data_IF_875571290317
#
_entry.id   IF_875571290317
#
_cell.length_a   1.000
_cell.length_b   1.000
_cell.length_c   1.000
_cell.angle_alpha   90.00
_cell.angle_beta   90.00
_cell.angle_gamma   90.00
#
_symmetry.space_group_name_H-M   'P 1'
#
loop_
_entity.id
_entity.type
_entity.pdbx_description
1 polymer ?
#
# COMPACT_ATOMS: atom_id res chain seq x y z
N UNK A 1 19.05 72.31 -27.34
CA UNK A 1 18.52 72.43 -26.25
C UNK A 1 17.54 70.94 -25.61
N UNK A 2 18.11 69.89 -25.94
CA UNK A 2 17.40 69.01 -25.59
C UNK A 2 18.17 67.74 -25.94
N UNK A 3 18.99 66.93 -25.27
CA UNK A 3 20.02 65.88 -25.13
C UNK A 3 18.33 64.49 -24.67
N UNK A 4 18.25 64.06 -25.65
CA UNK A 4 17.08 62.93 -25.27
C UNK A 4 17.84 61.70 -24.18
N UNK A 5 17.67 61.62 -23.02
CA UNK A 5 18.25 60.80 -22.15
C UNK A 5 17.69 59.30 -22.52
N UNK A 6 18.19 58.08 -22.92
CA UNK A 6 17.75 57.01 -22.81
C UNK A 6 18.23 56.44 -21.67
N UNK A 7 16.79 56.44 -20.99
CA UNK A 7 17.37 55.89 -19.96
C UNK A 7 17.09 54.20 -19.87
N UNK A 8 18.49 53.74 -19.93
CA UNK A 8 18.53 52.31 -19.46
C UNK A 8 17.90 51.55 -18.69
N UNK A 9 17.26 50.46 -18.93
CA UNK A 9 16.05 49.69 -17.84
C UNK A 9 17.28 49.05 -16.67
N UNK A 10 16.30 49.48 -15.36
CA UNK A 10 17.04 48.60 -14.47
C UNK A 10 17.44 47.49 -14.11
N UNK A 11 18.99 47.70 -13.50
CA UNK A 11 19.69 46.09 -13.59
C UNK A 11 18.81 45.12 -12.99
N UNK A 12 18.48 44.24 -13.11
CA UNK A 12 17.73 42.99 -11.96
C UNK A 12 18.66 42.66 -11.37
N UNK A 13 17.95 42.76 -9.86
CA UNK A 13 18.88 42.38 -8.52
C UNK A 13 19.48 40.75 -8.50
N UNK A 14 20.74 40.49 -8.66
CA UNK A 14 21.43 39.00 -8.84
C UNK A 14 20.46 37.91 -7.58
N UNK A 15 20.02 38.75 -7.10
CA UNK A 15 19.62 37.60 -5.61
C UNK A 15 18.03 36.93 -6.53
N UNK A 16 17.63 37.62 -7.93
CA UNK A 16 16.59 36.76 -8.55
C UNK A 16 17.11 35.65 -9.50
N UNK A 17 18.62 35.59 -9.62
CA UNK A 17 18.86 34.80 -10.59
C UNK A 17 19.21 33.49 -9.50
N UNK A 18 19.59 34.00 -8.32
CA UNK A 18 19.75 32.96 -7.31
C UNK A 18 18.71 32.16 -7.31
N UNK A 19 17.60 32.96 -6.71
CA UNK A 19 16.23 32.32 -6.65
C UNK A 19 15.46 31.34 -7.38
N UNK A 20 15.55 31.72 -8.81
CA UNK A 20 15.35 30.98 -10.04
C UNK A 20 15.94 29.75 -9.94
N UNK A 21 17.50 29.81 -9.93
CA UNK A 21 18.33 28.61 -10.24
C UNK A 21 18.30 27.13 -9.09
N UNK A 22 18.26 28.14 -7.87
CA UNK A 22 18.09 27.27 -6.48
C UNK A 22 16.55 26.48 -6.59
N UNK A 23 15.43 27.14 -7.31
CA UNK A 23 13.86 26.57 -7.52
C UNK A 23 13.95 25.50 -7.96
N UNK A 24 15.61 25.34 -9.57
CA UNK A 24 15.41 24.37 -10.19
C UNK A 24 15.86 23.18 -9.81
N UNK A 25 17.03 23.60 -9.23
CA UNK A 25 17.61 22.26 -8.68
C UNK A 25 17.08 21.36 -7.95
N UNK A 26 15.49 21.84 -7.10
CA UNK A 26 14.89 20.92 -6.42
C UNK A 26 13.91 20.22 -6.98
N UNK A 27 13.89 20.24 -8.89
CA UNK A 27 13.08 18.99 -9.84
C UNK A 27 14.19 17.79 -9.53
N UNK A 28 14.02 16.95 -9.05
CA UNK A 28 14.73 15.94 -8.71
C UNK A 28 14.39 15.08 -9.62
N UNK A 29 15.09 14.67 -10.47
CA UNK A 29 14.25 13.44 -11.94
C UNK A 29 13.28 12.43 -11.26
N UNK A 30 12.58 12.46 -11.13
CA UNK A 30 11.97 10.79 -10.61
C UNK A 30 12.57 9.89 -11.43
N UNK A 31 13.32 8.86 -10.57
CA UNK A 31 13.89 7.80 -11.41
C UNK A 31 12.63 7.01 -11.90
N UNK A 32 11.95 6.39 -12.88
CA UNK A 32 11.08 5.89 -13.00
C UNK A 32 11.33 4.31 -13.00
N UNK A 33 12.61 4.02 -13.14
CA UNK A 33 13.08 2.58 -12.82
C UNK A 33 13.27 1.94 -11.52
N UNK A 34 13.57 2.92 -10.71
CA UNK A 34 13.44 2.62 -9.17
C UNK A 34 12.43 2.24 -8.41
N UNK A 35 10.98 2.83 -8.74
CA UNK A 35 9.79 2.84 -8.91
C UNK A 35 9.16 1.55 -9.04
N UNK A 36 9.50 1.23 -10.38
CA UNK A 36 8.99 -0.23 -11.64
C UNK A 36 9.51 -1.22 -10.00
N UNK A 37 11.27 -1.36 -10.59
CA UNK A 37 12.03 -2.17 -9.42
C UNK A 37 11.40 -2.13 -8.26
N UNK A 38 11.36 -1.43 -7.25
CA UNK A 38 10.31 -1.73 -6.11
C UNK A 38 9.54 -2.40 -6.17
N UNK A 39 8.48 -1.87 -6.95
CA UNK A 39 6.71 -2.63 -6.82
C UNK A 39 6.91 -4.07 -7.13
N UNK A 40 7.75 -4.17 -7.98
CA UNK A 40 8.24 -5.64 -8.29
C UNK A 40 8.71 -6.85 -7.29
N UNK A 41 9.95 -5.97 -6.89
CA UNK A 41 10.16 -6.27 -5.51
C UNK A 41 9.50 -7.05 -4.51
N UNK A 42 8.41 -6.05 -4.33
CA UNK A 42 7.49 -6.14 -3.41
C UNK A 42 6.61 -7.19 -3.31
N UNK A 43 6.15 -7.03 -4.45
CA UNK A 43 4.51 -8.08 -5.26
C UNK A 43 5.04 -9.28 -5.65
N UNK A 44 6.03 -9.60 -5.70
CA UNK A 44 6.75 -11.11 -5.90
C UNK A 44 6.17 -11.78 -5.11
N UNK A 45 5.95 -13.36 -5.44
CA UNK A 45 5.84 -14.25 -4.39
C UNK A 45 7.18 -14.49 -3.73
N UNK A 46 6.93 -14.19 -2.63
CA UNK A 46 8.65 -14.20 -2.04
C UNK A 46 8.31 -15.50 -0.31
N UNK A 47 9.18 -15.79 -0.15
CA UNK A 47 9.31 -16.74 1.32
C UNK A 47 9.06 -16.03 2.69
N UNK A 48 9.36 -14.26 2.84
CA UNK A 48 9.07 -13.64 3.77
C UNK A 48 7.70 -13.17 3.63
N UNK A 49 6.81 -13.04 2.17
CA UNK A 49 5.38 -12.63 2.05
C UNK A 49 4.77 -13.68 2.77
N UNK A 50 4.94 -15.01 2.12
CA UNK A 50 4.29 -15.86 3.00
C UNK A 50 4.18 -16.48 4.17
N UNK A 51 5.61 -16.64 4.69
CA UNK A 51 5.54 -16.36 7.00
C UNK A 51 4.76 -15.05 7.29
N UNK A 52 5.15 -14.11 6.66
CA UNK A 52 4.38 -13.12 7.51
C UNK A 52 2.93 -13.13 7.34
N UNK A 53 2.41 -13.48 5.89
CA UNK A 53 0.99 -13.94 5.72
C UNK A 53 0.45 -14.58 6.88
N UNK A 54 0.88 -15.71 6.97
CA UNK A 54 1.03 -16.80 7.87
C UNK A 54 0.87 -16.56 9.46
N UNK A 55 1.64 -15.89 9.64
CA UNK A 55 1.89 -14.93 11.11
C UNK A 55 0.90 -13.97 11.66
N UNK A 56 0.81 -12.95 10.05
CA UNK A 56 -1.08 -12.51 10.70
C UNK A 56 -2.06 -12.94 11.01
N UNK A 57 -2.01 -14.21 10.08
CA UNK A 57 -3.32 -14.54 9.79
C UNK A 57 -3.56 -15.32 11.71
N UNK A 58 -2.40 -16.38 11.65
CA UNK A 58 -2.68 -17.18 13.17
C UNK A 58 -2.78 -15.26 14.03
N UNK A 59 -2.15 -14.75 14.38
CA UNK A 59 -2.67 -13.78 15.28
C UNK A 59 -3.86 -12.91 15.37
N UNK A 60 -3.98 -13.05 14.39
CA UNK A 60 -5.53 -12.42 13.80
C UNK A 60 -6.82 -13.35 14.09
N UNK A 61 -6.70 -14.81 13.81
CA UNK A 61 -7.60 -15.93 14.52
C UNK A 61 -7.26 -15.54 15.90
N UNK A 62 -6.04 -16.26 16.59
CA UNK A 62 -6.24 -15.59 17.98
C UNK A 62 -6.72 -14.94 18.57
N UNK A 63 -6.62 -13.49 17.84
CA UNK A 63 -7.28 -11.75 18.49
C UNK A 63 -9.01 -12.38 18.40
N UNK A 64 -9.52 -13.03 17.34
CA UNK A 64 -10.98 -12.96 16.81
C UNK A 64 -11.53 -14.31 17.98
N UNK A 65 -10.57 -15.26 18.59
CA UNK A 65 -11.42 -16.21 19.53
C UNK A 65 -10.96 -15.42 21.20
N UNK A 66 -10.31 -14.74 21.07
CA UNK A 66 -10.15 -13.88 22.43
C UNK A 66 -11.61 -12.92 22.11
N UNK A 67 -11.98 -12.14 21.50
CA UNK A 67 -12.33 -10.86 20.56
C UNK A 67 -11.78 -10.10 20.95
N UNK A 68 -10.78 -9.55 20.95
CA UNK A 68 -9.88 -8.77 21.45
C UNK A 68 -9.51 -7.68 20.10
N UNK A 69 -10.10 -6.47 19.94
CA UNK A 69 -9.86 -5.76 18.60
C UNK A 69 -8.50 -5.64 18.20
N UNK A 70 -8.06 -4.47 19.81
CA UNK A 70 -6.19 -4.63 19.55
C UNK A 70 -5.41 -5.41 18.83
N UNK A 71 -5.78 -6.83 18.76
CA UNK A 71 -5.00 -7.97 18.42
C UNK A 71 -5.39 -8.04 17.06
N UNK A 72 -6.49 -8.57 16.82
CA UNK A 72 -6.72 -7.64 15.10
C UNK A 72 -6.02 -6.66 14.35
N UNK A 73 -5.81 -5.59 14.77
CA UNK A 73 -5.49 -4.60 14.18
C UNK A 73 -4.40 -5.04 14.60
N UNK A 74 -3.64 -5.06 15.19
CA UNK A 74 -2.05 -5.52 15.33
C UNK A 74 -1.81 -6.64 14.59
N UNK A 75 -2.50 -7.59 13.96
CA UNK A 75 -2.27 -8.43 12.93
C UNK A 75 -2.28 -7.52 11.97
N UNK A 76 -3.17 -6.56 11.33
CA UNK A 76 -3.40 -5.94 9.75
C UNK A 76 -1.98 -5.19 9.86
N UNK A 77 -1.50 -4.60 10.74
CA UNK A 77 0.32 -3.96 10.95
C UNK A 77 0.92 -4.68 10.15
N UNK A 78 1.12 -5.44 10.86
CA UNK A 78 2.20 -6.47 9.65
C UNK A 78 2.06 -7.58 8.56
N UNK A 79 0.19 -7.51 8.03
CA UNK A 79 0.57 -8.23 6.87
C UNK A 79 1.06 -7.67 5.79
N UNK A 80 1.91 -8.29 4.97
CA UNK A 80 2.33 -7.51 3.26
C UNK A 80 1.89 -7.92 2.48
N UNK A 81 0.13 -7.98 2.70
CA UNK A 81 -0.69 -8.17 1.41
C UNK A 81 -0.57 -6.74 -0.05
N UNK A 82 -0.31 -5.87 0.63
CA UNK A 82 0.26 -4.20 0.15
C UNK A 82 0.76 -4.74 -1.12
N UNK A 83 2.21 -5.25 -0.91
CA UNK A 83 3.37 -5.36 -2.07
C UNK A 83 2.13 -5.85 -3.09
N UNK A 84 1.91 -7.48 -3.39
CA UNK A 84 1.36 -8.09 -4.58
C UNK A 84 -0.39 -6.90 -4.92
N UNK A 85 -0.88 -6.15 -3.99
CA UNK A 85 -2.24 -5.46 -4.66
C UNK A 85 -1.59 -4.44 -5.69
N UNK A 86 -0.39 -3.37 -4.85
CA UNK A 86 0.57 -2.79 -5.58
C UNK A 86 0.75 -3.03 -6.73
N UNK A 87 1.19 -4.61 -6.98
CA UNK A 87 2.08 -4.95 -8.50
C UNK A 87 1.16 -5.11 -9.50
N UNK A 88 -0.47 -5.77 -8.46
CA UNK A 88 -1.40 -6.04 -9.83
C UNK A 88 -2.15 -4.52 -10.48
N UNK A 89 -2.00 -3.90 -9.62
CA UNK A 89 -2.47 -1.90 -9.53
C UNK A 89 -1.43 -1.66 -10.76
N UNK A 90 -0.34 -1.57 -10.59
CA UNK A 90 1.02 -0.85 -10.99
C UNK A 90 0.60 -1.90 -12.74
N UNK A 91 1.14 -3.11 -12.82
CA UNK A 91 1.11 -4.22 -13.73
C UNK A 91 -0.67 -3.73 -14.76
N UNK A 92 -1.26 -3.78 -14.62
CA UNK A 92 -2.63 -3.05 -14.84
C UNK A 92 -2.28 -1.83 -16.01
N UNK A 93 -2.21 -0.93 -15.28
CA UNK A 93 -1.47 0.70 -15.47
C UNK A 93 -0.44 0.58 -16.64
N UNK A 94 0.37 -0.34 -16.18
CA UNK A 94 1.60 -0.27 -18.12
C UNK A 94 1.06 -1.37 -18.76
N UNK A 95 0.29 -2.24 -18.38
CA UNK A 95 -0.41 -3.32 -19.61
C UNK A 95 1.00 -4.76 -19.44
N UNK A 96 1.47 -5.01 -18.29
CA UNK A 96 2.45 -5.71 -18.29
C UNK A 96 1.71 -7.25 -17.79
N UNK A 97 1.21 -7.94 -18.75
CA UNK A 97 0.73 -9.44 -18.43
C UNK A 97 1.88 -10.28 -17.41
N UNK A 98 3.04 -9.95 -17.95
CA UNK A 98 3.61 -11.17 -16.59
C UNK A 98 3.72 -11.00 -15.53
N UNK A 99 3.90 -9.72 -15.11
CA UNK A 99 4.11 -9.03 -13.96
C UNK A 99 2.51 -9.29 -12.90
N UNK A 100 1.51 -8.96 -13.76
CA UNK A 100 -0.27 -8.84 -13.68
C UNK A 100 -0.18 -10.41 -13.03
N UNK A 101 0.40 -11.62 -14.10
CA UNK A 101 -0.18 -12.50 -13.98
C UNK A 101 0.87 -13.26 -12.46
N UNK A 102 2.05 -12.79 -11.97
CA UNK A 102 3.21 -12.77 -11.18
C UNK A 102 2.52 -12.45 -9.83
N UNK A 103 1.37 -11.36 -9.28
CA UNK A 103 0.63 -10.91 -8.60
C UNK A 103 -0.44 -11.44 -7.90
N UNK A 104 -1.47 -12.19 -9.20
CA UNK A 104 -2.34 -13.15 -9.24
C UNK A 104 -1.78 -14.48 -8.94
N UNK A 105 -0.93 -14.71 -9.40
CA UNK A 105 -0.67 -15.77 -8.48
C UNK A 105 0.16 -15.29 -6.81
N UNK A 106 0.42 -14.50 -6.47
CA UNK A 106 1.25 -14.19 -5.32
C UNK A 106 -0.37 -14.26 -4.02
N UNK A 107 -0.98 -13.08 -4.41
CA UNK A 107 -2.60 -13.26 -3.85
C UNK A 107 -3.44 -14.78 -3.63
N UNK A 108 -2.97 -15.19 -4.46
CA UNK A 108 -4.18 -16.66 -4.71
C UNK A 108 -3.00 -17.82 -3.79
N UNK A 109 -1.65 -17.55 -3.52
CA UNK A 109 -1.12 -18.96 -2.95
C UNK A 109 -0.88 -18.02 -1.14
N UNK A 110 -1.31 -16.61 -0.93
CA UNK A 110 -1.17 -16.10 0.28
C UNK A 110 -2.71 -16.29 0.37
N UNK A 111 -3.56 -15.88 0.18
CA UNK A 111 -4.92 -16.38 0.50
C UNK A 111 -5.07 -17.87 0.77
N UNK A 112 -4.63 -18.59 -0.03
CA UNK A 112 -4.89 -20.21 -0.09
C UNK A 112 -3.84 -20.54 1.32
N UNK A 113 -2.81 -20.36 1.92
CA UNK A 113 -1.64 -19.86 2.90
C UNK A 113 -2.85 -19.65 3.66
N UNK A 114 -3.54 -18.71 4.19
CA UNK A 114 -4.46 -17.83 4.84
C UNK A 114 -5.00 -18.58 5.23
N UNK A 115 -5.88 -19.22 4.00
CA UNK A 115 -7.25 -19.94 4.68
C UNK A 115 -6.79 -21.36 5.03
N UNK A 116 -5.81 -22.02 5.41
CA UNK A 116 -5.13 -23.28 5.24
C UNK A 116 -4.52 -23.09 6.47
N UNK A 117 -4.28 -22.16 6.93
CA UNK A 117 -3.91 -21.45 8.54
C UNK A 117 -5.02 -21.43 9.29
N UNK A 118 -5.81 -20.98 8.95
CA UNK A 118 -7.15 -20.70 9.31
C UNK A 118 -7.92 -21.84 10.58
N UNK A 119 -8.16 -22.46 8.90
CA UNK A 119 -9.03 -23.48 9.36
C UNK A 119 -7.92 -24.45 10.25
N UNK A 120 -6.76 -24.67 10.19
CA UNK A 120 -6.21 -25.40 10.78
C UNK A 120 -5.82 -25.09 13.01
N UNK A 121 -5.94 -23.55 12.52
CA UNK A 121 -5.88 -23.30 14.00
C UNK A 121 -7.32 -23.33 14.56
N UNK A 122 -8.38 -22.95 13.99
CA UNK A 122 -9.95 -23.07 14.21
C UNK A 122 -10.09 -24.85 14.70
N UNK A 123 -9.65 -25.49 13.65
CA UNK A 123 -9.97 -26.80 13.87
C UNK A 123 -8.86 -27.19 14.66
N UNK A 124 -7.92 -27.30 15.18
CA UNK A 124 -7.55 -27.43 16.46
C UNK A 124 -8.14 -26.83 17.70
N UNK A 125 -8.62 -25.98 17.59
CA UNK A 125 -9.32 -24.89 19.01
C UNK A 125 -11.02 -25.46 18.81
N UNK A 126 -11.17 -25.72 20.30
CA UNK A 126 -12.47 -26.25 20.70
C UNK A 126 -13.28 -25.34 21.25
N UNK A 127 -13.16 -24.04 20.73
CA UNK A 127 -14.05 -23.03 20.92
C UNK A 127 -14.96 -22.86 19.85
N UNK A 128 -16.37 -22.88 20.17
CA UNK A 128 -16.89 -23.42 18.88
C UNK A 128 -18.09 -21.62 18.87
N UNK A 129 -18.25 -20.95 20.34
CA UNK A 129 -19.05 -20.07 20.41
C UNK A 129 -18.51 -18.74 19.27
N UNK A 130 -19.11 -17.79 19.18
CA UNK A 130 -19.09 -17.21 17.83
C UNK A 130 -19.25 -16.22 18.49
N UNK A 131 -17.73 -15.52 18.27
CA UNK A 131 -17.67 -14.18 19.07
C UNK A 131 -18.02 -12.66 18.51
N UNK A 132 -18.69 -11.17 19.22
CA UNK A 132 -19.01 -10.66 19.01
C UNK A 132 -18.64 -10.22 17.13
N UNK A 133 -16.78 -9.85 17.50
CA UNK A 133 -15.75 -9.82 16.29
C UNK A 133 -15.96 -10.24 15.17
N UNK A 134 -16.50 -11.98 15.35
CA UNK A 134 -16.35 -12.59 14.02
C UNK A 134 -18.21 -12.01 13.28
N UNK A 135 -19.04 -11.96 14.38
CA UNK A 135 -20.17 -11.24 14.03
C UNK A 135 -20.31 -10.43 12.87
N UNK A 136 -19.47 -8.71 13.50
CA UNK A 136 -19.26 -7.70 12.93
C UNK A 136 -18.66 -7.73 12.30
N UNK A 137 -17.94 -8.68 11.73
CA UNK A 137 -17.23 -8.78 9.90
C UNK A 137 -18.22 -9.25 9.10
N UNK A 138 -19.55 -10.52 9.08
CA UNK A 138 -20.37 -11.02 8.51
C UNK A 138 -21.49 -10.16 8.17
N UNK A 139 -21.58 -8.57 8.95
CA UNK A 139 -22.93 -7.77 8.37
C UNK A 139 -22.33 -6.35 8.09
N UNK A 140 -21.30 -6.07 6.96
CA UNK A 140 -21.30 -4.74 6.28
C UNK A 140 -22.73 -4.17 5.87
N UNK A 141 -22.01 -3.23 6.80
CA UNK A 141 -23.42 -2.34 6.27
C UNK A 141 -23.19 -0.86 5.46
N UNK A 142 -24.08 -0.17 4.87
CA UNK A 142 -24.13 1.36 3.87
C UNK A 142 -23.11 1.85 4.26
N UNK A 143 -22.72 2.33 5.81
CA UNK A 143 -21.43 3.09 6.01
C UNK A 143 -20.00 2.42 5.90
N UNK A 144 -20.26 1.21 5.96
CA UNK A 144 -18.88 0.96 5.52
C UNK A 144 -18.58 0.48 4.04
N UNK A 145 -19.11 1.01 3.34
CA UNK A 145 -19.18 1.10 1.72
C UNK A 145 -18.86 2.37 1.53
N UNK A 146 -19.30 3.15 2.31
CA UNK A 146 -18.73 5.06 1.98
C UNK A 146 -17.44 5.11 2.92
N UNK A 147 -17.37 4.80 3.78
CA UNK A 147 -15.43 4.45 4.65
C UNK A 147 -15.09 4.01 3.27
N UNK A 148 -14.98 3.02 2.24
CA UNK A 148 -14.25 2.18 1.86
C UNK A 148 -13.95 3.21 0.58
N UNK A 149 -15.07 3.90 -0.22
CA UNK A 149 -15.03 5.20 -1.06
C UNK A 149 -14.63 5.96 -0.70
N UNK A 150 -14.51 6.92 0.60
CA UNK A 150 -13.86 7.89 0.76
C UNK A 150 -12.41 8.08 1.03
N UNK A 151 -11.91 6.32 1.34
CA UNK A 151 -10.41 5.94 2.01
C UNK A 151 -9.62 5.42 1.06
N UNK A 152 -10.21 5.54 -0.47
CA UNK A 152 -10.20 5.21 -1.66
C UNK A 152 -9.82 6.63 -2.73
N UNK A 153 -10.62 7.84 -2.32
CA UNK A 153 -10.09 9.07 -3.07
C UNK A 153 -9.16 9.69 -2.89
#
# INVERSE_FOLDING_TARGET
>A
MTDTAEQKPPRRPEWYRRLRVARWRGIRSIDHMEVVDHVHEEGGLSGRYLFMTAMSCGIAILGLLLSSPAVIIGAMLISPLMGPIMLMGFSLSILELKALRESIVSLAVGTGLALATSFLIVFLSPLTDVTPEILARTRPNFFDLLVAVFSGL
#
